data_IF_725309779632
#
_entry.id   IF_725309779632
#
_cell.length_a   1.000
_cell.length_b   1.000
_cell.length_c   1.000
_cell.angle_alpha   90.00
_cell.angle_beta   90.00
_cell.angle_gamma   90.00
#
_symmetry.space_group_name_H-M   'P 1'
#
loop_
_entity.id
_entity.type
_entity.pdbx_description
1 polymer ?
#
# COMPACT_ATOMS: atom_id res chain seq x y z
N UNK A 1 -2.94 16.52 -29.37
CA UNK A 1 -1.82 16.28 -28.35
C UNK A 1 -2.29 16.37 -26.28
N UNK A 2 -2.39 17.96 -26.41
CA UNK A 2 -3.41 18.21 -24.77
C UNK A 2 -3.93 17.62 -24.25
N UNK A 3 -5.29 17.82 -25.07
CA UNK A 3 -6.12 16.59 -24.23
C UNK A 3 -6.30 15.27 -23.91
N UNK A 4 -5.41 14.30 -25.11
CA UNK A 4 -4.93 13.12 -24.26
C UNK A 4 -4.13 12.97 -23.16
N UNK A 5 -3.43 13.58 -23.41
CA UNK A 5 -2.48 14.24 -22.05
C UNK A 5 -3.38 14.14 -20.81
N UNK A 6 -4.04 15.05 -20.59
CA UNK A 6 -5.52 15.81 -20.07
C UNK A 6 -6.11 14.42 -19.36
N UNK A 7 -6.60 13.99 -20.50
CA UNK A 7 -7.44 12.26 -20.62
C UNK A 7 -7.00 11.19 -19.40
N UNK A 8 -5.84 11.18 -20.31
CA UNK A 8 -4.51 10.16 -19.53
C UNK A 8 -4.37 10.25 -17.70
N UNK A 9 -4.12 11.94 -17.83
CA UNK A 9 -3.59 12.15 -16.32
C UNK A 9 -4.85 12.07 -15.17
N UNK A 10 -6.40 12.31 -15.85
CA UNK A 10 -7.38 12.11 -15.10
C UNK A 10 -7.47 10.19 -14.84
N UNK A 11 -7.50 9.43 -16.00
CA UNK A 11 -7.62 8.17 -15.54
C UNK A 11 -6.42 7.80 -14.85
N UNK A 12 -5.16 7.72 -14.25
CA UNK A 12 -4.89 7.78 -13.67
C UNK A 12 -4.77 8.22 -12.39
N UNK A 13 -5.18 9.82 -12.11
CA UNK A 13 -5.94 9.94 -10.56
C UNK A 13 -6.52 9.12 -10.34
N UNK A 14 -7.77 8.78 -11.20
CA UNK A 14 -9.26 7.90 -10.77
C UNK A 14 -8.89 6.78 -10.43
N UNK A 15 -7.79 6.04 -10.98
CA UNK A 15 -7.01 4.71 -11.25
C UNK A 15 -6.55 4.80 -9.60
N UNK A 16 -5.59 5.67 -8.90
CA UNK A 16 -5.13 5.97 -7.92
C UNK A 16 -6.11 5.79 -7.03
N UNK A 17 -6.74 6.78 -7.01
CA UNK A 17 -8.18 6.98 -5.84
C UNK A 17 -8.77 5.58 -5.94
N UNK A 18 -9.19 5.00 -6.36
CA UNK A 18 -9.69 3.79 -6.61
C UNK A 18 -9.22 2.65 -6.30
N UNK A 19 -7.44 2.27 -5.69
CA UNK A 19 -6.69 1.88 -5.14
C UNK A 19 -6.28 1.99 -4.09
N UNK A 20 -6.35 3.54 -3.53
CA UNK A 20 -6.51 4.23 -2.09
C UNK A 20 -7.68 3.23 -1.37
N UNK A 21 -8.73 3.99 -2.06
CA UNK A 21 -10.41 3.65 -1.06
C UNK A 21 -10.04 1.97 -1.00
N UNK A 22 -9.81 0.98 -1.92
CA UNK A 22 -10.21 -0.27 -1.37
C UNK A 22 -9.02 -0.50 -0.10
N UNK A 23 -7.80 0.17 -0.79
CA UNK A 23 -6.65 -0.36 0.76
C UNK A 23 -7.47 0.16 1.53
N UNK A 24 -7.83 1.10 2.36
CA UNK A 24 -8.15 2.02 3.33
C UNK A 24 -9.51 0.86 4.22
N UNK A 25 -10.38 0.40 3.16
CA UNK A 25 -11.17 -0.48 3.38
C UNK A 25 -10.87 -1.56 3.74
N UNK A 26 -9.93 -2.23 3.56
CA UNK A 26 -9.21 -3.77 3.63
C UNK A 26 -8.58 -3.41 4.83
N UNK A 27 -7.92 -2.09 5.57
CA UNK A 27 -7.57 -1.76 6.45
C UNK A 27 -8.33 -1.64 7.58
N UNK A 28 -8.95 -2.58 8.34
CA UNK A 28 -9.77 -2.61 9.41
C UNK A 28 -9.21 -2.29 10.99
N UNK A 29 -8.30 -0.84 10.75
CA UNK A 29 -7.53 -0.65 12.62
C UNK A 29 -7.37 1.03 11.64
N UNK A 30 -7.03 1.49 12.85
CA UNK A 30 -7.06 3.29 12.62
C UNK A 30 -5.60 3.21 13.65
N UNK A 31 -4.60 3.78 12.35
CA UNK A 31 -2.95 3.80 13.11
C UNK A 31 -2.44 5.22 11.95
N UNK A 32 -1.79 5.90 12.80
CA UNK A 32 -1.66 7.28 12.41
C UNK A 32 -2.58 8.01 11.69
N UNK A 33 -2.20 8.54 10.34
CA UNK A 33 -3.13 9.03 9.71
C UNK A 33 -4.30 8.15 9.22
N UNK A 34 -4.05 7.33 9.00
CA UNK A 34 -5.41 5.83 8.62
C UNK A 34 -6.50 5.92 10.21
N UNK A 35 -7.66 6.59 9.74
CA UNK A 35 -8.65 6.63 11.04
C UNK A 35 -10.25 5.55 10.42
N UNK A 36 -10.43 5.27 11.11
CA UNK A 36 -11.50 3.75 10.62
C UNK A 36 -12.57 4.18 12.13
N UNK A 37 -14.17 4.58 11.83
CA UNK A 37 -14.54 4.48 12.81
C UNK A 37 -15.15 3.43 13.43
N UNK A 38 -15.29 2.26 12.52
CA UNK A 38 -15.42 1.35 13.10
C UNK A 38 -14.64 0.05 13.93
N UNK A 39 -13.47 1.09 13.68
CA UNK A 39 -12.51 0.36 14.10
C UNK A 39 -11.37 0.93 14.57
N UNK A 40 -11.18 1.77 15.55
CA UNK A 40 -10.60 2.76 16.05
C UNK A 40 -9.29 2.10 16.57
N UNK A 41 -9.14 1.16 17.13
CA UNK A 41 -8.31 0.45 17.44
C UNK A 41 -7.13 -0.13 16.78
N UNK A 42 -5.50 -0.24 17.15
CA UNK A 42 -4.76 -0.35 16.43
C UNK A 42 -4.64 -2.68 16.40
N UNK A 43 -4.43 -3.09 15.18
CA UNK A 43 -4.47 -4.57 15.30
C UNK A 43 -3.13 -4.98 14.96
N UNK A 44 -1.67 -5.49 15.71
CA UNK A 44 -0.55 -5.85 15.41
C UNK A 44 -0.54 -7.24 14.18
N UNK A 45 -2.28 -7.88 14.00
CA UNK A 45 -1.46 -7.91 12.89
C UNK A 45 -1.62 -8.20 11.28
N UNK A 46 -2.21 -6.33 11.47
CA UNK A 46 -2.15 -5.52 10.20
C UNK A 46 -1.06 -4.56 10.12
N UNK A 47 0.16 -4.77 10.61
CA UNK A 47 1.36 -4.12 10.88
C UNK A 47 2.05 -5.26 9.60
N UNK A 48 1.85 -4.85 8.56
CA UNK A 48 2.19 -5.07 7.13
C UNK A 48 1.63 -4.14 6.05
N UNK A 49 2.48 -4.35 4.76
CA UNK A 49 2.03 -3.57 3.49
C UNK A 49 0.80 -4.04 2.71
N UNK A 50 0.30 -3.34 2.19
CA UNK A 50 -0.88 -3.80 1.24
C UNK A 50 -0.76 -3.58 -0.49
N UNK A 51 -0.58 -4.45 -1.00
CA UNK A 51 -0.88 -4.41 -2.18
C UNK A 51 -1.90 -4.24 -2.90
N UNK A 52 -1.85 -2.65 -3.70
CA UNK A 52 -3.22 -2.86 -4.54
C UNK A 52 -2.85 -2.65 -6.34
N UNK A 53 -4.13 -3.05 -7.25
CA UNK A 53 -3.73 -2.72 -8.33
C UNK A 53 -5.35 -3.40 -8.98
N UNK A 54 -5.02 -3.73 -10.41
CA UNK A 54 -6.05 -3.63 -11.40
C UNK A 54 -6.89 -2.73 -11.93
N UNK A 55 -7.13 -2.44 -12.89
CA UNK A 55 -7.99 -1.06 -14.05
C UNK A 55 -9.05 -1.83 -13.93
N UNK A 56 -9.50 -2.60 -14.55
CA UNK A 56 -11.04 -3.10 -14.56
C UNK A 56 -11.48 -3.64 -12.95
N UNK A 57 -10.48 -5.14 -12.70
CA UNK A 57 -10.89 -5.35 -11.48
C UNK A 57 -10.02 -4.83 -10.25
N UNK A 58 -10.31 -3.79 -10.09
CA UNK A 58 -9.59 -3.44 -8.63
C UNK A 58 -9.19 -4.67 -7.25
N UNK A 59 -7.67 -5.07 -7.29
CA UNK A 59 -7.58 -5.79 -5.82
C UNK A 59 -6.73 -5.25 -4.85
N UNK A 60 -7.31 -6.10 -3.68
CA UNK A 60 -6.30 -5.45 -2.35
C UNK A 60 -5.57 -6.55 -2.23
N UNK A 61 -4.16 -7.01 -1.25
CA UNK A 61 -4.08 -8.16 -0.94
C UNK A 61 -2.80 -7.85 -0.05
N UNK A 62 -2.49 -8.15 1.53
CA UNK A 62 -1.63 -8.31 1.83
C UNK A 62 -0.44 -8.43 1.36
N UNK A 63 1.00 -7.49 1.47
CA UNK A 63 2.15 -8.30 1.38
C UNK A 63 2.51 -9.41 2.46
N UNK A 64 2.68 -10.52 1.25
CA UNK A 64 3.59 -11.64 2.11
C UNK A 64 4.45 -11.47 2.66
N UNK A 65 4.98 -11.78 4.09
CA UNK A 65 6.31 -11.71 3.99
C UNK A 65 7.19 -12.57 3.22
N UNK A 66 8.38 -11.73 2.98
CA UNK A 66 9.37 -11.96 1.55
C UNK A 66 9.69 -13.41 2.77
N UNK A 67 9.99 -13.92 1.56
CA UNK A 67 10.79 -15.85 2.09
C UNK A 67 12.09 -14.60 2.84
N UNK A 68 12.40 -15.00 4.12
CA UNK A 68 13.70 -14.16 4.85
C UNK A 68 15.06 -14.53 4.08
N UNK A 69 15.24 -13.67 3.12
CA UNK A 69 16.53 -13.35 2.10
C UNK A 69 17.66 -13.82 3.02
N UNK A 70 18.12 -15.27 2.74
CA UNK A 70 19.66 -15.34 3.47
C UNK A 70 20.39 -14.80 2.86
N UNK A 71 21.08 -13.28 3.61
CA UNK A 71 21.91 -12.72 2.84
C UNK A 71 22.00 -11.15 3.25
N UNK A 72 21.74 -10.66 4.39
CA UNK A 72 22.72 -9.29 4.80
C UNK A 72 23.29 -9.60 5.95
N UNK A 73 23.80 -11.00 5.93
CA UNK A 73 25.32 -10.77 6.97
C UNK A 73 26.50 -10.45 6.38
N UNK A 74 27.36 -9.48 6.76
CA UNK A 74 28.97 -9.21 6.28
C UNK A 74 28.16 -7.31 5.50
N UNK A 75 28.76 -6.18 5.77
CA UNK A 75 30.20 -6.23 5.96
C UNK A 75 30.57 -5.67 7.64
N UNK A 76 31.21 -5.89 8.02
CA UNK A 76 31.76 -5.18 9.53
C UNK A 76 31.81 -4.04 9.74
N UNK A 77 31.64 -3.09 10.46
CA UNK A 77 33.01 -2.67 11.23
C UNK A 77 34.31 -1.34 10.51
N UNK A 78 33.37 -0.35 10.51
CA UNK A 78 34.80 0.77 9.78
C UNK A 78 34.40 1.71 10.72
N UNK A 79 34.68 2.19 12.42
CA UNK A 79 35.32 3.28 12.96
C UNK A 79 36.63 2.89 13.64
N UNK A 80 37.87 4.02 13.87
CA UNK A 80 36.86 5.49 13.78
C UNK A 80 37.78 6.24 12.67
#
# INVERSE_FOLDING_TARGET
MREAIRAREGAAMVATARWMFNAARARTETRGMHKHKDHPGQDPAQQRRLITGGLDQVWVRPESPAPASAGATAVEAHAP
#
